data_IF_559891760346
#
_entry.id   IF_559891760346
#
_cell.length_a   1.000
_cell.length_b   1.000
_cell.length_c   1.000
_cell.angle_alpha   90.00
_cell.angle_beta   90.00
_cell.angle_gamma   90.00
#
_symmetry.space_group_name_H-M   'P 1'
#
loop_
_entity.id
_entity.type
_entity.pdbx_description
1 polymer ?
#
# COMPACT_ATOMS: atom_id res chain seq x y z
N UNK A 1 -6.89 9.94 -1.06
CA UNK A 1 -7.85 8.38 -0.91
C UNK A 1 -8.28 8.73 0.13
N UNK A 2 -8.21 8.34 1.24
CA UNK A 2 -9.09 8.38 2.14
C UNK A 2 -10.36 9.27 2.40
N UNK A 3 -10.21 10.57 2.09
CA UNK A 3 -11.20 11.54 2.23
C UNK A 3 -12.60 11.66 0.41
N UNK A 4 -11.59 10.60 -0.49
CA UNK A 4 -12.27 10.51 -1.34
C UNK A 4 -11.97 11.58 -2.48
N UNK A 5 -11.31 12.45 -2.48
CA UNK A 5 -10.79 13.35 -3.13
C UNK A 5 -10.52 13.07 -4.70
N UNK A 6 -10.70 13.76 -5.56
CA UNK A 6 -10.33 13.28 -7.10
C UNK A 6 -9.75 14.89 -8.14
N UNK A 7 -8.80 15.31 -7.76
CA UNK A 7 -8.23 16.39 -7.95
C UNK A 7 -7.06 16.43 -8.72
N UNK A 8 -6.65 15.03 -8.64
CA UNK A 8 -5.39 15.41 -9.78
C UNK A 8 -5.39 13.97 -10.48
N UNK A 9 -4.64 13.26 -11.18
CA UNK A 9 -4.87 12.01 -12.09
C UNK A 9 -4.48 10.95 -11.46
N UNK A 10 -3.36 10.57 -10.04
CA UNK A 10 -3.74 9.73 -9.33
C UNK A 10 -5.05 9.20 -8.75
N UNK A 11 -5.38 10.73 -7.80
CA UNK A 11 -6.66 10.28 -6.99
C UNK A 11 -7.50 10.37 -7.94
N UNK A 12 -8.18 10.58 -8.69
CA UNK A 12 -9.06 10.36 -9.92
C UNK A 12 -8.90 8.81 -10.54
N UNK A 13 -7.84 8.31 -10.69
CA UNK A 13 -7.47 6.89 -10.91
C UNK A 13 -8.28 5.69 -9.60
N UNK A 14 -7.72 6.49 -8.61
CA UNK A 14 -7.96 5.66 -7.14
C UNK A 14 -9.63 5.68 -6.99
N UNK A 15 -10.23 7.04 -7.63
CA UNK A 15 -11.77 7.28 -7.16
C UNK A 15 -12.55 6.55 -7.85
N UNK A 16 -12.21 6.23 -9.18
CA UNK A 16 -12.72 5.03 -10.52
C UNK A 16 -12.10 3.77 -9.73
N UNK A 17 -11.75 3.57 -9.02
CA UNK A 17 -11.08 2.06 -8.92
C UNK A 17 -12.39 1.05 -8.86
N UNK A 18 -11.97 0.27 -9.23
CA UNK A 18 -12.53 -1.19 -8.84
C UNK A 18 -11.75 -2.29 -7.28
N UNK A 19 -12.30 -1.92 -6.40
CA UNK A 19 -11.48 -2.40 -4.96
C UNK A 19 -11.51 -4.45 -5.66
N UNK A 20 -12.31 -4.85 -6.63
CA UNK A 20 -12.06 -6.37 -6.64
C UNK A 20 -10.97 -6.75 -7.27
N UNK A 21 -10.04 -5.56 -8.26
CA UNK A 21 -8.70 -5.70 -8.47
C UNK A 21 -7.75 -5.12 -7.48
N UNK A 22 -6.63 -6.00 -7.49
CA UNK A 22 -5.65 -5.50 -6.17
C UNK A 22 -5.24 -3.94 -6.28
N UNK A 23 -4.89 -3.68 -5.31
CA UNK A 23 -3.99 -2.29 -5.69
C UNK A 23 -3.79 -2.18 -4.13
N UNK A 24 -2.12 -1.84 -4.39
CA UNK A 24 -1.55 -1.97 -3.32
C UNK A 24 -0.69 -0.28 -2.90
N UNK A 25 -0.42 -0.45 -1.60
CA UNK A 25 0.65 0.86 -1.12
C UNK A 25 1.70 0.80 -0.64
N UNK A 26 2.49 1.58 -0.74
CA UNK A 26 3.81 1.63 0.20
C UNK A 26 3.77 3.22 0.69
N UNK A 27 3.53 3.27 1.82
CA UNK A 27 4.33 4.36 2.21
C UNK A 27 5.32 5.26 2.63
N UNK A 28 5.66 5.95 2.22
CA UNK A 28 7.08 7.20 2.18
C UNK A 28 6.59 8.20 3.19
N UNK A 29 6.85 8.44 4.60
CA UNK A 29 6.81 9.10 5.39
C UNK A 29 7.83 9.55 6.44
N UNK A 30 8.39 11.03 6.95
CA UNK A 30 8.98 11.04 8.09
C UNK A 30 8.15 10.28 9.40
N UNK A 31 9.09 9.91 10.49
CA UNK A 31 8.35 9.22 11.33
C UNK A 31 7.27 9.57 11.95
N UNK A 32 7.94 11.08 12.41
CA UNK A 32 6.45 11.99 12.98
C UNK A 32 5.36 11.99 12.18
N UNK A 33 5.36 12.11 10.61
CA UNK A 33 4.34 12.07 9.97
C UNK A 33 3.14 10.45 10.12
N UNK A 34 4.56 9.40 10.30
CA UNK A 34 3.90 7.94 9.98
C UNK A 34 3.11 7.52 11.65
N UNK A 35 3.68 8.18 12.86
CA UNK A 35 3.09 7.80 13.94
C UNK A 35 1.96 9.13 14.53
N UNK A 36 1.27 10.08 13.51
CA UNK A 36 0.79 11.19 13.80
C UNK A 36 -0.50 9.97 13.61
N UNK A 37 -1.61 10.16 14.66
CA UNK A 37 -3.18 9.64 14.43
C UNK A 37 -3.76 9.55 13.58
N UNK A 38 -3.64 10.49 12.59
CA UNK A 38 -4.25 10.44 11.20
C UNK A 38 -3.65 9.52 10.10
N UNK A 39 -2.36 9.25 10.09
CA UNK A 39 -1.69 8.18 9.30
C UNK A 39 -2.67 6.41 9.74
N UNK A 40 -2.56 6.75 10.83
CA UNK A 40 -3.29 5.06 11.64
C UNK A 40 -4.46 5.20 11.19
N UNK A 41 -5.59 6.31 11.12
CA UNK A 41 -6.75 5.89 10.58
C UNK A 41 -7.05 6.28 9.03
N UNK A 42 -6.30 6.86 8.21
CA UNK A 42 -6.42 6.56 6.79
C UNK A 42 -5.79 5.03 6.39
N UNK A 43 -4.72 4.94 7.00
CA UNK A 43 -4.60 3.10 6.70
C UNK A 43 -5.96 2.01 7.20
N UNK A 44 -6.48 2.37 8.35
CA UNK A 44 -7.50 1.72 8.60
C UNK A 44 -8.68 1.58 7.26
N UNK A 45 -8.80 2.86 6.61
CA UNK A 45 -9.72 2.88 6.15
C UNK A 45 -9.46 2.88 4.72
N UNK A 46 -8.36 2.99 3.65
CA UNK A 46 -7.86 2.06 3.05
C UNK A 46 -7.78 0.34 2.88
N UNK A 47 -7.81 0.16 4.34
CA UNK A 47 -7.58 -1.75 4.98
C UNK A 47 -8.97 -1.86 4.26
N UNK A 48 -10.28 -1.12 5.09
CA UNK A 48 -11.53 -1.66 4.75
C UNK A 48 -12.15 -1.28 3.14
N UNK A 49 -11.08 -0.81 1.85
CA UNK A 49 -11.47 -1.11 0.64
C UNK A 49 -11.01 -2.31 0.12
N UNK A 50 -10.03 -2.82 0.74
CA UNK A 50 -9.41 -3.53 0.56
C UNK A 50 -7.68 -3.46 -0.16
N UNK A 51 -7.48 -2.50 0.14
CA UNK A 51 -6.19 -2.10 -0.44
C UNK A 51 -5.16 -2.48 1.04
N UNK A 52 -3.92 -3.33 0.04
CA UNK A 52 -3.03 -4.20 0.61
C UNK A 52 -2.17 -3.11 0.89
N UNK A 53 -1.69 -2.73 2.04
CA UNK A 53 -0.80 -2.62 2.29
C UNK A 53 1.01 -3.32 2.37
N UNK A 54 1.78 -2.12 2.00
CA UNK A 54 3.08 -2.87 2.15
C UNK A 54 3.97 -2.00 2.89
N UNK A 55 4.12 -2.89 4.43
CA UNK A 55 4.31 -1.77 5.77
C UNK A 55 5.93 -1.37 5.04
N UNK A 56 6.16 -0.21 5.52
CA UNK A 56 7.68 0.89 5.81
C UNK A 56 8.51 -0.19 6.38
N UNK A 57 9.60 0.17 6.48
CA UNK A 57 10.68 -0.22 7.76
C UNK A 57 11.46 0.98 8.24
N UNK A 58 12.14 0.43 9.21
CA UNK A 58 12.52 1.46 9.87
C UNK A 58 14.08 1.33 9.74
N UNK A 59 14.53 2.56 9.20
CA UNK A 59 15.96 3.12 8.78
C UNK A 59 16.51 4.15 9.91
N UNK A 60 18.07 4.06 9.93
CA UNK A 60 18.79 4.42 10.73
C UNK A 60 18.81 6.16 9.49
N UNK A 61 18.12 7.15 10.14
CA UNK A 61 18.44 8.66 9.86
C UNK A 61 19.53 8.96 9.74
N UNK A 62 19.61 10.27 8.84
CA UNK A 62 20.85 10.69 8.84
C UNK A 62 21.62 11.22 10.28
N UNK A 63 20.43 11.71 11.16
CA UNK A 63 20.72 12.28 12.35
C UNK A 63 21.28 10.99 13.50
N UNK A 64 20.83 9.74 13.30
CA UNK A 64 21.78 8.92 13.87
C UNK A 64 20.28 8.33 14.73
N UNK A 65 18.95 8.81 15.08
CA UNK A 65 17.76 8.06 15.34
C UNK A 65 17.41 7.01 14.62
N UNK A 66 16.82 6.13 15.02
CA UNK A 66 15.87 4.96 14.03
C UNK A 66 14.60 5.80 13.60
N UNK A 67 13.92 5.63 12.58
CA UNK A 67 12.87 6.55 11.99
C UNK A 67 12.01 5.10 11.05
N UNK A 68 10.57 5.20 11.97
CA UNK A 68 9.38 4.37 10.98
C UNK A 68 9.33 5.20 10.13
N UNK A 69 8.70 4.73 8.95
CA UNK A 69 8.00 5.06 8.03
C UNK A 69 8.68 5.29 6.42
N UNK A 70 10.05 4.82 6.37
CA UNK A 70 10.74 5.05 5.16
C UNK A 70 10.14 3.48 4.39
N UNK A 71 9.80 3.71 2.94
CA UNK A 71 9.52 2.90 1.79
C UNK A 71 10.29 1.66 1.91
N UNK A 72 9.25 0.83 1.81
CA UNK A 72 9.86 -0.57 1.82
C UNK A 72 10.37 -0.57 0.57
N UNK A 73 12.01 -1.55 0.20
CA UNK A 73 12.57 -2.00 -0.74
C UNK A 73 11.78 -2.15 -1.96
N UNK A 74 12.13 -1.42 -2.95
CA UNK A 74 11.97 -1.83 -4.27
C UNK A 74 11.51 -3.57 -4.82
N UNK A 75 12.86 -4.09 -4.29
CA UNK A 75 12.91 -5.52 -4.27
C UNK A 75 11.33 -6.22 -3.67
N UNK A 76 11.13 -5.58 -2.31
CA UNK A 76 10.31 -6.24 -1.69
C UNK A 76 8.96 -6.07 -2.29
N UNK A 77 8.32 -4.50 -2.40
CA UNK A 77 7.40 -4.52 -3.58
C UNK A 77 7.48 -4.70 -4.53
N UNK A 78 8.45 -5.30 -5.04
CA UNK A 78 8.03 -6.48 -6.69
C UNK A 78 7.73 -7.26 -5.96
N UNK A 79 8.63 -8.07 -5.12
CA UNK A 79 8.14 -9.42 -4.92
C UNK A 79 6.51 -9.93 -4.58
N UNK A 80 6.27 -8.55 -3.79
CA UNK A 80 4.70 -8.68 -2.92
C UNK A 80 4.19 -9.08 -3.79
N UNK A 81 3.99 -7.93 -5.12
CA UNK A 81 2.84 -7.57 -6.15
C UNK A 81 3.32 -9.34 -6.88
N UNK A 82 4.28 -9.43 -7.24
CA UNK A 82 4.28 -10.38 -8.44
C UNK A 82 3.83 -11.76 -7.67
N UNK A 83 4.16 -12.24 -6.22
CA UNK A 83 3.98 -13.35 -5.53
C UNK A 83 2.08 -13.27 -5.22
N UNK A 84 1.48 -12.55 -4.96
CA UNK A 84 0.00 -12.11 -5.70
C UNK A 84 -0.12 -12.21 -7.18
N UNK A 85 0.05 -11.73 -7.84
CA UNK A 85 -0.40 -11.94 -9.43
C UNK A 85 -0.34 -13.44 -9.16
N UNK A 86 0.85 -14.01 -8.79
CA UNK A 86 1.07 -15.65 -9.38
C UNK A 86 -0.04 -16.62 -8.59
N UNK A 87 -0.47 -16.16 -7.93
CA UNK A 87 -1.42 -17.12 -7.11
C UNK A 87 -2.72 -16.68 -7.31
N UNK A 88 -3.31 -15.51 -8.40
CA UNK A 88 -4.64 -15.51 -8.99
C UNK A 88 -4.79 -16.60 -10.19
N UNK A 89 -3.63 -16.37 -10.68
CA UNK A 89 -3.12 -17.46 -12.12
C UNK A 89 -3.41 -18.59 -12.12
N UNK A 90 -2.94 -19.21 -10.47
CA UNK A 90 -2.79 -20.41 -10.49
C UNK A 90 -4.61 -20.98 -9.93
N UNK A 91 -5.32 -20.52 -9.34
CA UNK A 91 -6.76 -20.32 -8.74
C UNK A 91 -7.53 -20.07 -9.92
N UNK A 92 -7.34 -19.78 -10.93
CA UNK A 92 -8.37 -19.38 -12.23
C UNK A 92 -8.17 -21.01 -13.27
N UNK A 93 -7.19 -22.27 -12.90
CA UNK A 93 -6.92 -23.20 -14.01
C UNK A 93 -7.40 -24.37 -13.30
N UNK A 94 -8.57 -24.45 -12.41
CA UNK A 94 -9.00 -25.40 -11.37
C UNK A 94 -10.29 -25.34 -11.64
N UNK A 95 -11.10 -24.80 -12.83
CA UNK A 95 -12.35 -25.26 -13.50
C UNK A 95 -12.55 -25.46 -15.23
N UNK A 96 -12.11 -26.53 -15.18
CA UNK A 96 -12.75 -27.22 -16.23
C UNK A 96 -12.49 -28.63 -15.70
N UNK A 97 -14.10 -29.19 -15.45
CA UNK A 97 -14.98 -30.50 -15.53
C UNK A 97 -16.43 -30.21 -15.27
#
# INVERSE_FOLDING_TARGET
IAGGLCDNLLTCIVRAWDYNKPLFVAPAMNTFMWNNPFTERHLMSIDELGISLIPPVSKRLACGDYGNGAMAEPSLIYSTVRLFAESRNQSGDGKVG
#
